data_IF_139019262475
#
_entry.id   IF_139019262475
#
_cell.length_a   1.000
_cell.length_b   1.000
_cell.length_c   1.000
_cell.angle_alpha   90.00
_cell.angle_beta   90.00
_cell.angle_gamma   90.00
#
_symmetry.space_group_name_H-M   'P 1'
#
loop_
_entity.id
_entity.type
_entity.pdbx_description
1 polymer ?
#
# COMPACT_ATOMS: atom_id res chain seq x y z
N UNK A 1 -14.22 9.58 6.28
CA UNK A 1 -13.18 8.90 5.31
C UNK A 1 -11.59 7.92 6.37
N UNK A 2 -11.52 7.18 6.34
CA UNK A 2 -10.49 6.39 7.20
C UNK A 2 -9.36 6.47 6.41
N UNK A 3 -8.14 6.77 6.73
CA UNK A 3 -6.71 6.76 6.55
C UNK A 3 -6.17 5.69 7.36
N UNK A 4 -5.19 4.89 6.54
CA UNK A 4 -4.24 3.92 7.79
C UNK A 4 -2.78 3.86 6.67
N UNK A 5 -1.90 4.53 7.00
CA UNK A 5 -0.50 4.57 6.25
C UNK A 5 0.49 3.72 7.57
N UNK A 6 -0.02 3.12 8.30
CA UNK A 6 1.28 2.07 9.37
C UNK A 6 1.39 1.29 7.86
N UNK A 7 3.23 1.31 8.64
CA UNK A 7 3.92 -0.02 8.08
C UNK A 7 4.43 -0.68 9.14
N UNK A 8 4.68 -2.16 9.07
CA UNK A 8 5.44 -2.70 10.50
C UNK A 8 6.54 -2.56 10.32
N UNK A 9 7.65 -2.63 11.27
CA UNK A 9 9.51 -2.68 11.44
C UNK A 9 9.72 -3.57 10.19
N UNK A 10 10.34 -3.25 8.89
CA UNK A 10 10.77 -3.74 7.93
C UNK A 10 12.06 -5.00 8.22
N UNK A 11 11.40 -5.91 8.24
CA UNK A 11 12.64 -7.22 8.13
C UNK A 11 13.23 -7.52 7.25
N UNK A 12 12.88 -6.92 6.47
CA UNK A 12 14.19 -7.44 5.24
C UNK A 12 13.72 -8.68 4.13
N UNK A 13 12.71 -9.64 4.90
CA UNK A 13 11.80 -11.14 4.50
C UNK A 13 10.58 -10.65 4.22
N UNK A 14 10.74 -10.20 2.65
CA UNK A 14 9.77 -9.53 2.05
C UNK A 14 8.18 -10.78 2.27
N UNK A 15 8.24 -11.79 2.03
CA UNK A 15 7.15 -12.02 2.76
C UNK A 15 6.71 -12.43 3.83
N UNK A 16 7.13 -11.95 5.20
CA UNK A 16 7.32 -11.75 6.42
C UNK A 16 6.46 -10.35 6.42
N UNK A 17 7.24 -9.07 5.87
CA UNK A 17 6.66 -7.78 5.86
C UNK A 17 5.56 -7.98 5.27
N UNK A 18 4.80 -8.58 4.15
CA UNK A 18 3.92 -8.49 3.14
C UNK A 18 3.05 -9.09 4.42
N UNK A 19 3.19 -10.02 5.10
CA UNK A 19 1.95 -10.38 6.04
C UNK A 19 1.54 -9.25 7.13
N UNK A 20 2.59 -9.11 7.82
CA UNK A 20 2.54 -8.01 8.64
C UNK A 20 1.89 -6.78 8.40
N UNK A 21 1.79 -6.08 7.16
CA UNK A 21 1.40 -5.07 6.84
C UNK A 21 -0.57 -5.44 6.45
N UNK A 22 -0.41 -6.66 5.77
CA UNK A 22 -1.41 -7.61 5.67
C UNK A 22 -2.75 -7.46 6.80
N UNK A 23 -2.03 -7.65 7.67
CA UNK A 23 -2.61 -7.74 9.29
C UNK A 23 -3.00 -6.39 10.01
N UNK A 24 -1.97 -5.68 9.66
CA UNK A 24 -2.48 -4.14 9.71
C UNK A 24 -3.71 -3.42 8.96
N UNK A 25 -3.63 -3.98 7.96
CA UNK A 25 -4.87 -3.42 6.90
C UNK A 25 -6.31 -3.81 7.48
N UNK A 26 -5.63 -5.30 7.75
CA UNK A 26 -7.00 -6.07 7.83
C UNK A 26 -7.53 -5.81 9.24
N UNK A 27 -7.10 -5.38 10.50
CA UNK A 27 -7.94 -4.58 11.84
C UNK A 27 -8.16 -3.13 11.58
N UNK A 28 -7.61 -2.22 10.38
CA UNK A 28 -8.05 -0.94 10.49
C UNK A 28 -9.09 -1.27 9.08
N UNK A 29 -9.36 -2.04 8.44
CA UNK A 29 -11.10 -2.20 8.27
C UNK A 29 -11.50 -2.60 8.97
N UNK A 30 -11.51 -3.48 10.28
CA UNK A 30 -12.49 -4.21 11.39
C UNK A 30 -12.82 -3.01 12.18
N UNK A 31 -11.75 -2.05 12.56
CA UNK A 31 -11.95 -0.76 13.05
C UNK A 31 -12.77 0.11 12.53
N UNK A 32 -12.59 0.43 11.00
CA UNK A 32 -13.28 1.54 9.90
C UNK A 32 -14.50 0.57 9.76
N UNK A 33 -15.02 -0.44 9.99
CA UNK A 33 -16.68 -1.02 10.15
C UNK A 33 -17.70 -1.04 11.29
N UNK A 34 -16.41 -0.66 12.68
CA UNK A 34 -17.44 -0.64 13.91
C UNK A 34 -17.57 1.27 14.23
N UNK A 35 -16.97 1.99 13.23
CA UNK A 35 -16.64 3.18 13.44
C UNK A 35 -17.41 3.98 12.12
N UNK A 36 -17.39 3.76 11.12
CA UNK A 36 -17.93 3.56 9.42
C UNK A 36 -19.46 3.73 9.86
N UNK A 37 -19.83 4.59 8.89
CA UNK A 37 -21.21 4.70 8.42
C UNK A 37 -21.37 4.01 6.85
N UNK A 38 -22.25 4.09 6.36
CA UNK A 38 -22.71 4.05 4.85
C UNK A 38 -22.08 4.84 4.48
N UNK A 39 -21.65 4.93 3.04
CA UNK A 39 -21.12 5.94 2.36
C UNK A 39 -19.36 6.23 2.36
N UNK A 40 -18.93 5.70 4.19
CA UNK A 40 -17.46 5.82 4.19
C UNK A 40 -16.34 5.44 2.97
N UNK A 41 -15.92 6.39 2.58
CA UNK A 41 -14.27 5.94 2.13
C UNK A 41 -12.91 5.43 2.88
N UNK A 42 -12.15 4.81 2.61
CA UNK A 42 -10.81 3.94 3.03
C UNK A 42 -9.59 4.06 2.23
N UNK A 43 -8.84 4.47 2.65
CA UNK A 43 -7.60 4.41 2.21
C UNK A 43 -6.47 3.89 2.81
N UNK A 44 -5.64 2.54 2.92
CA UNK A 44 -4.64 2.10 3.29
C UNK A 44 -3.75 1.97 2.81
N UNK A 45 -2.17 1.84 2.87
CA UNK A 45 -0.73 1.65 2.81
C UNK A 45 -0.98 0.06 2.38
N UNK A 46 -0.38 -0.45 1.30
CA UNK A 46 -0.13 -2.12 1.31
C UNK A 46 1.09 -2.50 0.58
N UNK A 47 1.35 -3.49 0.58
CA UNK A 47 2.72 -4.25 -0.23
C UNK A 47 1.92 -5.00 -0.84
N UNK A 48 2.01 -4.74 -1.97
CA UNK A 48 2.24 -5.36 -3.34
C UNK A 48 2.93 -7.42 -3.51
N UNK A 49 1.83 -8.10 -3.73
CA UNK A 49 2.46 -9.26 -3.34
C UNK A 49 1.29 -10.21 -3.67
N UNK A 50 1.81 -11.58 -2.75
CA UNK A 50 0.91 -12.76 -3.35
C UNK A 50 -0.43 -12.52 -2.86
N UNK A 51 -0.33 -12.06 -1.60
CA UNK A 51 -2.23 -11.78 -0.96
C UNK A 51 -3.06 -10.47 -1.16
N UNK A 52 -2.45 -9.36 -2.23
CA UNK A 52 -3.14 -8.13 -2.58
C UNK A 52 -4.25 -8.91 -3.45
N UNK A 53 -4.39 -9.96 -4.08
CA UNK A 53 -5.52 -9.91 -5.12
C UNK A 53 -6.51 -10.32 -3.70
N UNK A 54 -6.56 -11.49 -2.63
CA UNK A 54 -7.57 -11.38 -1.62
C UNK A 54 -7.57 -10.50 -1.08
N UNK A 55 -7.12 -9.61 -0.37
CA UNK A 55 -7.20 -8.05 0.18
C UNK A 55 -8.34 -7.61 -0.88
N UNK A 56 -8.07 -7.60 -2.00
CA UNK A 56 -8.59 -6.96 -3.33
C UNK A 56 -10.32 -7.25 -2.88
N UNK A 57 -10.10 -8.53 -2.93
CA UNK A 57 -11.56 -9.42 -3.22
C UNK A 57 -12.35 -9.35 -1.82
N UNK A 58 -11.78 -9.34 -0.56
CA UNK A 58 -12.66 -9.38 0.94
C UNK A 58 -12.65 -7.94 0.33
N UNK A 59 -12.27 -6.80 0.69
CA UNK A 59 -12.81 -5.50 0.62
C UNK A 59 -13.71 -5.25 -0.24
N UNK A 60 -13.92 -5.79 -1.74
CA UNK A 60 -15.03 -5.79 -2.51
C UNK A 60 -16.58 -6.08 -1.50
N UNK A 61 -16.19 -7.12 -0.87
CA UNK A 61 -17.46 -7.18 0.27
C UNK A 61 -18.32 -6.40 0.57
N UNK A 62 -17.49 -5.13 1.20
CA UNK A 62 -17.76 -3.95 1.88
C UNK A 62 -17.80 -2.53 1.38
N UNK A 63 -17.05 -2.59 0.35
CA UNK A 63 -17.06 -1.08 -0.21
C UNK A 63 -17.69 -1.45 -2.15
N UNK A 64 -18.66 -0.65 -2.89
CA UNK A 64 -19.06 -0.41 -4.05
C UNK A 64 -18.06 -0.80 -5.12
N UNK A 65 -16.82 0.06 -4.46
CA UNK A 65 -15.50 0.39 -5.46
C UNK A 65 -14.57 0.02 -4.88
N UNK A 66 -13.36 -0.84 -5.18
CA UNK A 66 -12.21 -1.10 -4.66
C UNK A 66 -10.99 -0.92 -5.60
N UNK A 67 -10.09 -0.05 -5.74
CA UNK A 67 -8.99 0.33 -6.43
C UNK A 67 -7.33 0.36 -5.92
N UNK A 68 -6.43 -0.30 -6.46
CA UNK A 68 -4.95 -0.53 -6.12
C UNK A 68 -4.23 0.72 -7.18
N UNK A 69 -3.86 1.55 -6.28
CA UNK A 69 -3.32 2.79 -7.09
C UNK A 69 -1.99 2.98 -6.40
N UNK A 70 -0.93 3.18 -7.38
CA UNK A 70 0.15 3.64 -7.38
C UNK A 70 0.98 5.16 -7.88
N UNK A 71 1.10 5.28 -6.84
CA UNK A 71 1.73 7.06 -6.32
C UNK A 71 2.98 7.00 -7.28
N UNK A 72 2.61 8.14 -8.23
CA UNK A 72 3.99 8.72 -9.18
C UNK A 72 5.19 8.93 -8.44
N UNK A 73 4.86 9.42 -7.07
CA UNK A 73 5.89 9.82 -6.10
C UNK A 73 6.71 8.25 -5.61
N UNK A 74 6.04 7.79 -5.95
CA UNK A 74 6.83 6.04 -5.21
C UNK A 74 7.56 5.39 -6.05
N UNK A 75 8.73 5.47 -6.05
CA UNK A 75 9.82 4.55 -6.67
C UNK A 75 9.13 3.34 -7.62
N UNK A 76 8.94 3.18 -8.66
CA UNK A 76 8.27 1.94 -9.67
C UNK A 76 8.83 0.48 -9.09
N UNK A 77 10.47 0.60 -8.54
CA UNK A 77 10.53 -0.48 -7.74
C UNK A 77 10.00 -0.91 -6.33
N UNK A 78 9.10 -0.23 -5.62
CA UNK A 78 9.22 -0.45 -4.32
C UNK A 78 7.33 -1.13 -4.86
N UNK A 79 7.73 -1.99 -3.83
CA UNK A 79 6.76 -3.19 -3.30
C UNK A 79 5.31 -1.88 -3.08
N UNK A 80 5.70 -0.99 -1.91
CA UNK A 80 4.12 -0.32 -1.65
C UNK A 80 3.39 0.38 -2.68
N UNK A 81 1.89 -0.13 -2.63
CA UNK A 81 0.95 0.60 -2.96
C UNK A 81 0.06 0.98 -1.93
N UNK A 82 -1.97 1.74 -2.25
CA UNK A 82 -2.33 2.09 -1.84
C UNK A 82 -3.49 1.10 -2.00
N UNK A 83 -4.48 0.13 -1.37
CA UNK A 83 -5.44 0.12 -1.47
C UNK A 83 -6.94 1.63 -1.45
N UNK A 84 -7.39 1.63 -2.16
CA UNK A 84 -8.50 2.65 -1.84
C UNK A 84 -9.87 1.92 -2.55
N UNK A 85 -11.09 2.47 -1.26
CA UNK A 85 -12.21 2.17 -1.10
C UNK A 85 -13.49 3.00 -1.10
N UNK A 86 -14.18 3.01 -1.99
CA UNK A 86 -15.60 3.98 -2.06
C UNK A 86 -16.84 3.11 -1.33
N UNK A 87 -17.98 4.27 -0.79
CA UNK A 87 -19.02 4.19 -0.76
C UNK A 87 -18.93 2.27 0.46
N UNK A 88 -18.20 2.70 1.68
CA UNK A 88 -18.66 1.30 2.39
C UNK A 88 -20.56 1.30 2.00
N UNK A 89 -20.76 -0.19 1.89
CA UNK A 89 -22.30 -0.30 2.11
C UNK A 89 -22.41 -1.43 2.77
N UNK A 90 -21.62 -2.54 3.53
CA UNK A 90 -21.52 -3.31 4.38
C UNK A 90 -21.32 -3.38 5.59
N UNK A 91 -21.64 -3.30 6.73
CA UNK A 91 -20.94 -3.04 7.45
C UNK A 91 -20.84 -4.45 8.45
N UNK A 92 -21.50 -5.51 8.15
CA UNK A 92 -21.34 -7.03 8.76
C UNK A 92 -20.15 -7.49 8.22
N UNK A 93 -19.42 -7.54 9.80
CA UNK A 93 -17.80 -8.66 9.30
C UNK A 93 -17.97 -9.92 9.19
N UNK A 94 -17.11 -10.61 7.75
CA UNK A 94 -17.33 -11.20 7.42
C UNK A 94 -15.76 -12.04 8.14
N UNK A 95 -15.38 -13.16 8.44
CA UNK A 95 -14.48 -13.58 8.76
C UNK A 95 -13.48 -13.97 7.36
N UNK A 96 -12.01 -13.93 7.71
CA UNK A 96 -11.49 -14.04 6.50
C UNK A 96 -11.29 -15.24 5.92
N UNK A 97 -11.61 -16.17 6.64
CA UNK A 97 -11.18 -17.71 6.57
C UNK A 97 -12.28 -18.50 5.60
N UNK A 98 -13.20 -17.38 5.93
CA UNK A 98 -14.19 -18.24 4.45
C UNK A 98 -14.38 -17.72 3.03
N UNK A 99 -13.49 -17.12 2.74
CA UNK A 99 -12.73 -16.86 1.45
C UNK A 99 -11.76 -17.87 0.74
N UNK A 100 -12.24 -18.10 -0.36
CA UNK A 100 -12.07 -18.98 -1.43
C UNK A 100 -10.26 -18.25 -2.14
N UNK A 101 -9.23 -18.60 -1.61
CA UNK A 101 -8.19 -18.35 -2.50
C UNK A 101 -7.91 -18.70 -3.99
N UNK A 102 -8.31 -19.51 -4.25
CA UNK A 102 -8.75 -19.85 -5.63
C UNK A 102 -9.44 -18.98 -6.83
N UNK A 103 -10.13 -18.37 -6.08
CA UNK A 103 -11.39 -17.39 -6.92
C UNK A 103 -11.13 -15.60 -6.88
N UNK A 104 -9.96 -15.67 -6.42
CA UNK A 104 -9.47 -14.06 -6.35
C UNK A 104 -9.09 -13.52 -7.90
N UNK A 105 -10.00 -12.78 -8.51
CA UNK A 105 -10.00 -11.83 -9.71
C UNK A 105 -8.51 -11.29 -9.92
N UNK A 106 -8.11 -11.23 -11.06
CA UNK A 106 -6.98 -10.11 -11.37
C UNK A 106 -7.68 -8.44 -11.10
N UNK A 107 -7.17 -7.85 -10.98
CA UNK A 107 -6.93 -6.43 -10.75
C UNK A 107 -6.09 -5.82 -11.49
N UNK A 108 -6.65 -4.07 -11.63
CA UNK A 108 -5.40 -3.18 -12.20
C UNK A 108 -4.58 -2.51 -10.89
N UNK A 109 -3.26 -2.13 -11.13
CA UNK A 109 -3.18 -0.87 -10.37
C UNK A 109 -3.03 0.29 -11.12
N UNK A 110 -3.73 1.21 -10.68
CA UNK A 110 -3.96 2.84 -11.43
C UNK A 110 -2.64 3.36 -10.99
N UNK A 111 -1.91 4.10 -11.91
CA UNK A 111 -0.83 4.81 -11.10
C UNK A 111 -1.72 6.43 -11.02
N UNK A 112 -1.27 7.27 -9.94
CA UNK A 112 -2.37 8.35 -9.70
C UNK A 112 -1.34 9.19 -8.88
N UNK A 113 -1.39 10.61 -8.91
CA UNK A 113 -0.85 11.60 -9.09
C UNK A 113 -0.45 12.45 -10.21
N UNK A 114 0.31 14.18 -9.99
CA UNK A 114 0.85 14.68 -11.13
C UNK A 114 2.37 15.34 -10.75
N UNK A 115 3.25 14.86 -11.62
CA UNK A 115 4.32 15.09 -11.18
C UNK A 115 5.23 14.42 -12.53
N UNK A 116 6.55 14.58 -12.54
CA UNK A 116 7.76 13.31 -13.12
C UNK A 116 7.82 12.04 -12.53
N UNK A 117 7.99 11.33 -13.25
CA UNK A 117 7.82 9.82 -12.70
C UNK A 117 9.11 9.99 -11.61
N UNK A 118 9.05 9.08 -10.55
CA UNK A 118 10.46 9.20 -8.84
C UNK A 118 11.26 8.59 -9.66
N UNK A 119 11.25 7.67 -10.47
CA UNK A 119 12.73 7.26 -11.35
C UNK A 119 13.27 8.26 -12.37
N UNK A 120 12.90 9.30 -12.94
CA UNK A 120 13.34 10.40 -13.95
C UNK A 120 14.02 11.03 -12.52
N UNK A 121 15.14 10.74 -12.25
CA UNK A 121 16.20 11.92 -11.77
C UNK A 121 16.84 11.82 -13.36
N UNK A 122 17.17 12.76 -13.83
CA UNK A 122 17.56 13.83 -15.00
C UNK A 122 19.09 13.23 -15.47
N UNK A 123 18.98 12.35 -15.14
CA UNK A 123 20.87 11.61 -15.19
C UNK A 123 20.84 10.52 -15.98
N UNK A 124 19.63 9.96 -16.35
CA UNK A 124 19.54 8.56 -17.29
C UNK A 124 19.79 8.59 -18.66
N UNK A 125 21.24 9.18 -19.08
CA UNK A 125 21.50 8.41 -20.29
C UNK A 125 21.83 6.80 -20.76
N UNK A 126 21.14 6.48 -21.13
CA UNK A 126 20.88 4.79 -21.81
C UNK A 126 22.31 4.31 -21.60
N UNK A 127 23.02 3.47 -20.78
CA UNK A 127 24.43 2.78 -20.84
C UNK A 127 24.81 2.34 -19.84
N UNK A 128 24.55 1.38 -19.19
CA UNK A 128 25.80 0.44 -18.70
C UNK A 128 25.20 -0.47 -17.55
N UNK A 129 25.17 -1.31 -16.84
CA UNK A 129 24.90 -1.34 -15.44
C UNK A 129 25.64 -1.24 -14.35
N UNK A 130 24.80 -0.09 -14.14
CA UNK A 130 24.67 0.87 -12.31
C UNK A 130 24.23 -0.15 -11.11
N UNK A 131 24.81 -0.38 -10.61
CA UNK A 131 24.72 -1.13 -9.03
C UNK A 131 24.66 0.12 -7.99
N UNK A 132 22.87 1.07 -8.32
CA UNK A 132 23.34 1.97 -7.76
C UNK A 132 22.79 2.02 -6.20
N UNK A 133 23.75 2.96 -5.20
CA UNK A 133 23.37 2.46 -4.17
C UNK A 133 22.87 3.03 -3.62
N UNK A 134 21.33 2.68 -2.63
CA UNK A 134 20.25 3.34 -2.09
C UNK A 134 20.24 4.86 -1.62
N UNK A 135 19.86 5.59 -2.48
CA UNK A 135 19.50 7.09 -1.87
C UNK A 135 19.96 7.12 -0.47
N UNK A 136 20.27 7.95 -0.19
CA UNK A 136 20.55 8.28 1.86
C UNK A 136 19.08 8.36 1.92
N UNK A 137 18.61 8.19 2.87
CA UNK A 137 16.88 8.27 3.54
C UNK A 137 17.28 9.96 3.49
N UNK A 138 16.07 10.26 3.38
CA UNK A 138 16.03 12.17 3.49
C UNK A 138 16.33 12.75 5.08
N UNK A 139 16.29 11.49 6.36
CA UNK A 139 16.49 12.55 7.36
C UNK A 139 18.30 12.73 7.53
N UNK A 140 18.55 11.84 6.69
CA UNK A 140 20.72 11.82 6.86
C UNK A 140 21.08 13.46 7.87
N UNK A 141 20.43 14.33 6.68
CA UNK A 141 21.20 15.67 6.81
C UNK A 141 20.19 16.22 8.52
N UNK A 142 18.90 15.55 8.61
CA UNK A 142 18.52 16.29 9.87
C UNK A 142 19.27 15.50 10.94
N UNK A 143 19.76 14.24 11.15
CA UNK A 143 20.47 13.66 11.68
C UNK A 143 22.02 14.24 11.91
N UNK A 144 22.64 14.65 10.70
CA UNK A 144 24.48 15.49 11.70
C UNK A 144 23.66 16.59 11.87
N UNK A 145 22.82 17.55 11.08
CA UNK A 145 22.31 18.42 12.04
C UNK A 145 22.63 18.40 13.60
N UNK A 146 21.66 17.61 14.18
CA UNK A 146 21.84 17.07 15.24
C UNK A 146 22.72 16.39 16.25
N UNK A 147 23.59 15.83 15.11
CA UNK A 147 25.46 15.45 15.73
C UNK A 147 26.20 17.28 15.79
N UNK A 148 25.80 18.39 15.58
CA UNK A 148 26.72 19.13 15.42
C UNK A 148 26.14 20.21 16.32
N UNK A 149 25.08 19.91 17.21
CA UNK A 149 24.54 20.94 18.40
C UNK A 149 24.27 20.05 19.66
#
# INVERSE_FOLDING_TARGET
MVLCDGAPDITGIHDVDEYFQYQLVCNALKITLKIGRIGTSFLAKIFRGKYTKFIVKWFKLYFKEVKVLKPISSRTSSIECFIYCLDLFNLEFKDFNDMNYKEAEDFDVIYCGNGPDSDYTEDCVYGENVLRKPINPPYKSSIEFRKNH
#
